data_IF_929842239010
#
_entry.id   IF_929842239010
#
_cell.length_a   1.000
_cell.length_b   1.000
_cell.length_c   1.000
_cell.angle_alpha   90.00
_cell.angle_beta   90.00
_cell.angle_gamma   90.00
#
_symmetry.space_group_name_H-M   'P 1'
#
loop_
_entity.id
_entity.type
_entity.pdbx_description
1 polymer ?
#
# COMPACT_ATOMS: atom_id res chain seq x y z
N UNK A 1 1.69 -4.63 -10.30
CA UNK A 1 0.11 -4.79 -9.65
C UNK A 1 -0.93 -4.18 -10.35
N UNK A 2 -1.42 -4.91 -11.58
CA UNK A 2 -2.84 -4.38 -11.55
C UNK A 2 -3.96 -4.19 -10.98
N UNK A 3 -5.05 -4.06 -11.42
CA UNK A 3 -6.66 -4.11 -10.56
C UNK A 3 -6.87 -5.82 -10.96
N UNK A 4 -6.58 -6.17 -11.96
CA UNK A 4 -7.25 -7.40 -12.46
C UNK A 4 -6.64 -8.26 -11.85
N UNK A 5 -5.01 -8.10 -11.82
CA UNK A 5 -4.16 -8.98 -10.89
C UNK A 5 -4.09 -9.39 -9.55
N UNK A 6 -4.71 -8.44 -8.58
CA UNK A 6 -5.09 -8.18 -7.74
C UNK A 6 -6.48 -9.07 -7.71
N UNK A 7 -7.67 -9.06 -8.20
CA UNK A 7 -8.85 -9.44 -7.98
C UNK A 7 -8.70 -11.02 -8.56
N UNK A 8 -7.78 -11.31 -9.21
CA UNK A 8 -7.72 -13.01 -9.53
C UNK A 8 -6.64 -13.59 -8.33
N UNK A 9 -6.32 -12.93 -7.66
CA UNK A 9 -4.62 -13.23 -6.47
C UNK A 9 -6.25 -13.71 -5.29
N UNK A 10 -6.51 -12.80 -5.13
CA UNK A 10 -8.15 -12.96 -4.20
C UNK A 10 -8.83 -14.05 -4.53
N UNK A 11 -9.31 -14.35 -5.57
CA UNK A 11 -10.06 -15.39 -6.00
C UNK A 11 -9.52 -16.71 -5.69
N UNK A 12 -8.17 -16.63 -5.66
CA UNK A 12 -6.88 -17.57 -6.01
C UNK A 12 -6.94 -18.06 -4.43
N UNK A 13 -6.80 -16.74 -3.55
CA UNK A 13 -6.68 -16.94 -2.09
C UNK A 13 -8.29 -18.16 -1.39
N UNK A 14 -9.23 -16.98 -1.74
CA UNK A 14 -10.45 -17.66 -1.27
C UNK A 14 -10.64 -19.27 -1.80
N UNK A 15 -10.37 -19.86 -3.39
CA UNK A 15 -10.15 -21.35 -3.80
C UNK A 15 -9.10 -22.31 -3.20
N UNK A 16 -7.62 -21.47 -2.46
CA UNK A 16 -6.91 -22.49 -2.21
C UNK A 16 -7.09 -22.18 -0.46
N UNK A 17 -8.02 -21.43 0.20
CA UNK A 17 -8.22 -21.81 1.39
C UNK A 17 -8.77 -23.10 1.63
N UNK A 18 -10.60 -22.63 1.03
CA UNK A 18 -11.47 -23.70 1.21
C UNK A 18 -11.17 -24.88 0.86
N UNK A 19 -10.46 -25.45 -0.08
CA UNK A 19 -10.01 -26.53 -0.67
C UNK A 19 -8.74 -27.39 0.43
N UNK A 20 -7.81 -26.60 1.12
CA UNK A 20 -6.88 -26.71 1.58
C UNK A 20 -7.12 -27.26 2.96
N UNK A 21 -8.00 -25.91 3.75
CA UNK A 21 -8.37 -25.30 5.27
C UNK A 21 -9.89 -25.39 5.56
N UNK A 22 -10.51 -26.32 4.93
CA UNK A 22 -11.97 -25.96 4.91
C UNK A 22 -12.56 -25.91 6.71
N UNK A 23 -11.79 -26.55 7.45
CA UNK A 23 -12.69 -26.22 9.05
C UNK A 23 -12.30 -24.94 9.45
N UNK A 24 -11.68 -24.23 8.72
CA UNK A 24 -11.56 -22.25 8.67
C UNK A 24 -12.43 -22.04 7.42
N UNK A 25 -13.18 -21.22 7.69
CA UNK A 25 -13.93 -20.06 7.19
C UNK A 25 -13.17 -18.73 7.20
N UNK A 26 -11.96 -18.87 5.93
CA UNK A 26 -11.33 -16.94 5.99
C UNK A 26 -12.10 -16.37 4.63
N UNK A 27 -12.99 -15.51 5.54
CA UNK A 27 -13.69 -14.34 5.35
C UNK A 27 -12.90 -12.99 4.84
N UNK A 28 -11.80 -12.68 5.57
CA UNK A 28 -11.50 -11.56 5.21
C UNK A 28 -9.94 -11.63 4.97
N UNK A 29 -9.47 -10.86 3.70
CA UNK A 29 -7.77 -10.24 3.72
C UNK A 29 -7.47 -9.14 4.63
N UNK A 30 -6.23 -9.12 5.39
CA UNK A 30 -6.15 -7.76 6.12
C UNK A 30 -4.64 -7.75 5.21
N UNK A 31 -4.65 -6.36 5.03
CA UNK A 31 -2.76 -5.76 4.73
C UNK A 31 -3.06 -4.54 5.92
N UNK A 32 -1.56 -4.09 6.32
CA UNK A 32 -0.88 -3.62 7.20
C UNK A 32 0.29 -2.82 5.88
N UNK A 33 0.27 -1.56 5.17
CA UNK A 33 1.41 -1.13 4.54
C UNK A 33 1.06 0.64 4.05
N UNK A 34 1.81 1.09 3.69
CA UNK A 34 2.46 2.22 3.56
C UNK A 34 1.44 2.67 1.97
N UNK A 35 1.23 1.60 1.04
CA UNK A 35 0.37 1.60 -0.16
C UNK A 35 -0.75 1.77 0.42
N UNK A 36 -1.53 1.53 1.96
CA UNK A 36 -2.68 1.93 2.49
C UNK A 36 -2.99 3.40 3.12
N UNK A 37 -1.90 4.42 2.88
CA UNK A 37 -1.81 5.64 3.13
C UNK A 37 -2.76 6.41 2.24
N UNK A 38 -4.01 7.06 2.81
CA UNK A 38 -4.86 7.75 1.83
C UNK A 38 -4.13 9.17 2.01
N UNK A 39 -3.01 9.31 1.63
CA UNK A 39 -2.23 10.95 1.16
C UNK A 39 -1.83 10.35 0.46
N UNK A 40 -1.09 9.33 -0.72
CA UNK A 40 -0.91 9.22 -1.39
C UNK A 40 -2.33 9.51 -2.51
N UNK A 41 -3.03 9.61 -2.45
CA UNK A 41 -4.39 9.50 -3.80
C UNK A 41 -4.50 11.51 -3.43
N UNK A 42 -4.07 12.49 -2.54
CA UNK A 42 -3.68 13.41 -2.79
C UNK A 42 -2.44 13.92 -3.62
N UNK A 43 -1.61 13.36 -3.96
CA UNK A 43 -0.64 13.51 -5.24
C UNK A 43 -1.14 12.77 -6.39
N UNK A 44 -1.88 10.94 -6.62
CA UNK A 44 -1.69 10.58 -7.85
C UNK A 44 -3.31 10.09 -7.85
N UNK A 45 -3.09 10.03 -9.38
CA UNK A 45 -4.15 10.29 -10.04
C UNK A 45 -5.07 9.12 -9.46
N UNK A 46 -6.92 9.28 -9.58
CA UNK A 46 -7.53 7.74 -9.24
C UNK A 46 -7.20 6.73 -10.10
N UNK A 47 -6.45 6.77 -11.12
CA UNK A 47 -6.64 5.69 -12.18
C UNK A 47 -5.12 4.86 -12.21
N UNK A 48 -4.29 5.83 -11.25
CA UNK A 48 -3.00 4.83 -10.46
C UNK A 48 -3.50 3.75 -9.67
N UNK A 49 -2.34 2.51 -10.06
CA UNK A 49 -3.01 1.15 -9.25
C UNK A 49 -2.88 1.32 -7.97
N UNK A 50 -1.89 2.35 -7.36
CA UNK A 50 -1.71 2.69 -5.99
C UNK A 50 -3.17 2.82 -5.48
N UNK A 51 -3.59 3.85 -6.12
CA UNK A 51 -5.31 4.44 -5.02
C UNK A 51 -5.89 3.47 -5.46
N UNK A 52 -6.16 2.63 -7.17
CA UNK A 52 -6.96 1.89 -7.41
C UNK A 52 -6.83 0.49 -5.91
N UNK A 53 -5.71 0.33 -5.52
CA UNK A 53 -5.45 -1.02 -4.69
C UNK A 53 -6.34 -0.51 -3.35
N UNK A 54 -5.69 0.79 -2.77
CA UNK A 54 -6.40 1.38 -1.86
C UNK A 54 -7.70 1.40 -1.69
N UNK A 55 -8.64 1.56 -2.94
CA UNK A 55 -10.20 1.48 -2.22
C UNK A 55 -11.18 0.03 -2.13
N UNK A 56 -9.86 -1.01 -2.55
CA UNK A 56 -10.46 -2.07 -2.09
C UNK A 56 -10.74 -2.50 -0.52
N UNK A 57 -9.95 -1.56 0.27
CA UNK A 57 -9.76 -1.81 1.98
C UNK A 57 -10.49 -1.14 2.71
N UNK A 58 -11.24 -1.62 3.64
CA UNK A 58 -11.91 -1.24 5.10
C UNK A 58 -10.41 -0.51 6.11
N UNK A 59 -10.08 0.99 5.51
CA UNK A 59 -9.33 1.18 6.74
C UNK A 59 -9.65 0.99 7.91
N UNK A 60 -9.02 0.39 9.10
CA UNK A 60 -8.97 0.38 10.54
C UNK A 60 -8.48 1.89 10.89
N UNK A 61 -9.30 2.42 12.07
CA UNK A 61 -8.59 3.57 12.43
C UNK A 61 -7.00 3.43 12.91
N UNK A 62 -6.20 4.79 13.32
CA UNK A 62 -4.92 4.94 13.44
C UNK A 62 -4.06 4.39 12.19
N UNK A 63 -2.78 4.52 12.57
CA UNK A 63 -1.68 4.32 12.08
C UNK A 63 -0.21 4.60 12.64
N UNK A 64 0.97 4.20 12.15
CA UNK A 64 2.25 4.55 12.69
C UNK A 64 3.14 5.30 11.67
N UNK A 65 4.09 5.74 11.83
CA UNK A 65 5.01 6.18 10.80
C UNK A 65 5.73 4.62 9.89
N UNK A 66 5.39 5.38 8.68
CA UNK A 66 6.12 4.14 7.57
C UNK A 66 6.79 4.98 6.67
N UNK A 67 7.70 6.15 7.37
CA UNK A 67 8.65 7.05 6.32
C UNK A 67 10.03 5.93 6.04
N UNK A 68 10.64 5.42 6.61
CA UNK A 68 11.34 3.95 6.49
C UNK A 68 10.90 3.05 5.55
N UNK A 69 9.52 2.88 5.72
CA UNK A 69 8.71 1.54 4.65
C UNK A 69 8.92 2.40 3.39
N UNK A 70 8.44 3.68 3.42
CA UNK A 70 8.01 4.03 2.11
C UNK A 70 9.83 4.44 1.46
N UNK A 71 10.91 4.45 2.31
CA UNK A 71 12.49 4.55 1.33
C UNK A 71 12.62 3.39 0.86
N UNK A 72 12.21 2.47 1.77
CA UNK A 72 12.59 0.72 2.00
C UNK A 72 12.07 0.33 0.38
N UNK A 73 10.70 0.60 -0.20
CA UNK A 73 10.31 -0.19 -1.01
C UNK A 73 10.09 0.70 -2.19
N UNK A 74 10.08 1.58 -2.03
CA UNK A 74 10.32 2.76 -3.30
C UNK A 74 11.64 3.03 -3.80
N UNK A 75 12.88 3.23 -2.68
CA UNK A 75 13.78 3.57 -3.24
C UNK A 75 15.29 2.70 -2.96
N UNK A 76 14.29 1.74 -2.40
CA UNK A 76 15.38 0.10 -2.02
C UNK A 76 16.71 0.73 -1.16
N UNK A 77 16.27 1.71 -0.08
CA UNK A 77 17.43 2.34 0.33
C UNK A 77 17.13 2.06 2.23
N UNK A 78 17.85 1.81 3.13
CA UNK A 78 17.51 2.20 4.18
C UNK A 78 18.07 4.17 4.75
N UNK A 79 17.15 4.43 5.51
CA UNK A 79 17.93 5.85 5.83
C UNK A 79 18.58 6.54 4.70
N UNK A 80 18.47 7.04 3.67
CA UNK A 80 19.09 7.62 2.87
C UNK A 80 18.89 8.94 2.94
N UNK A 81 19.86 10.39 2.79
CA UNK A 81 19.54 11.55 2.66
C UNK A 81 18.27 11.62 1.64
N UNK A 82 17.56 12.56 1.55
CA UNK A 82 16.45 13.15 0.50
C UNK A 82 17.15 13.89 -0.73
N UNK A 83 18.63 14.68 -0.04
CA UNK A 83 18.90 15.00 -1.50
C UNK A 83 19.33 14.19 -2.60
N UNK A 84 19.67 12.53 -2.30
CA UNK A 84 20.45 11.44 -2.77
C UNK A 84 19.45 10.75 -3.67
N UNK A 85 17.79 10.82 -3.43
CA UNK A 85 16.89 9.84 -4.06
C UNK A 85 16.79 10.24 -5.34
N UNK A 86 16.53 9.73 -5.84
CA UNK A 86 16.22 9.88 -7.47
C UNK A 86 14.74 9.86 -7.96
N UNK A 87 14.66 11.18 -8.90
CA UNK A 87 13.31 11.74 -8.88
C UNK A 87 12.59 11.37 -10.24
N UNK A 88 12.62 10.10 -10.80
CA UNK A 88 12.33 10.12 -12.28
C UNK A 88 10.83 9.61 -11.93
N UNK A 89 10.24 9.16 -11.29
CA UNK A 89 8.94 8.57 -11.22
C UNK A 89 8.16 9.63 -10.12
N UNK A 90 6.88 9.51 -10.78
CA UNK A 90 5.60 10.50 -10.14
C UNK A 90 6.04 9.71 -8.52
N UNK A 91 5.76 8.66 -8.47
CA UNK A 91 5.65 8.52 -7.25
C UNK A 91 7.31 8.27 -6.15
N UNK A 92 8.53 8.36 -6.83
CA UNK A 92 9.50 8.86 -6.30
C UNK A 92 9.52 10.91 -5.97
N UNK A 93 9.18 11.14 -6.67
CA UNK A 93 9.05 12.80 -6.38
C UNK A 93 7.76 12.99 -5.45
N UNK A 94 7.14 12.45 -5.11
CA UNK A 94 5.69 12.54 -4.57
C UNK A 94 6.01 12.06 -2.80
N UNK A 95 7.15 11.49 -2.92
CA UNK A 95 7.70 10.87 -1.85
C UNK A 95 8.71 12.14 -1.06
N UNK A 96 9.23 12.48 -2.05
CA UNK A 96 10.46 13.22 -1.59
C UNK A 96 9.92 14.81 -0.97
N UNK A 97 8.85 14.97 -2.02
CA UNK A 97 8.26 16.26 -1.39
C UNK A 97 7.23 16.42 -0.61
N UNK A 98 6.75 15.73 -0.48
CA UNK A 98 5.96 15.04 1.21
C UNK A 98 6.85 15.20 2.32
N UNK A 99 7.93 14.29 1.88
CA UNK A 99 9.19 14.46 3.35
C UNK A 99 9.66 16.13 3.64
N UNK A 100 9.91 16.60 2.74
CA UNK A 100 10.47 17.68 2.43
C UNK A 100 9.71 18.68 2.95
N UNK A 101 8.62 18.50 3.23
CA UNK A 101 7.20 19.78 3.59
C UNK A 101 7.27 19.11 4.96
N UNK A 102 8.40 18.57 5.56
CA UNK A 102 8.23 18.26 7.13
C UNK A 102 6.44 17.23 7.32
N UNK A 103 6.21 16.51 6.92
CA UNK A 103 4.89 15.53 6.69
C UNK A 103 5.62 14.39 6.91
N UNK A 104 4.57 13.36 7.37
CA UNK A 104 5.07 12.09 7.46
C UNK A 104 4.42 10.88 6.57
N UNK A 105 5.32 10.04 6.22
CA UNK A 105 4.10 9.18 5.61
C UNK A 105 3.36 7.53 6.52
N UNK A 106 2.45 7.16 6.17
CA UNK A 106 1.84 6.03 7.25
C UNK A 106 2.00 5.28 7.02
N UNK A 107 2.01 3.95 7.95
CA UNK A 107 1.67 2.26 7.60
C UNK A 107 -0.15 2.73 8.06
N UNK A 108 -0.56 1.77 7.08
CA UNK A 108 -2.08 1.79 7.54
C UNK A 108 -2.40 0.87 7.24
N UNK A 109 -3.60 -0.07 8.48
CA UNK A 109 -4.07 -1.34 8.62
C UNK A 109 -5.65 -0.95 7.91
N UNK A 110 -5.58 -2.44 6.98
CA UNK A 110 -7.10 -2.34 6.61
C UNK A 110 -7.82 -3.82 5.55
N UNK A 111 -8.64 -4.22 6.62
CA UNK A 111 -9.32 -5.05 5.50
C UNK A 111 -10.57 -5.04 4.16
N UNK A 112 -10.36 -6.49 3.53
CA UNK A 112 -11.31 -6.55 2.60
C UNK A 112 -12.04 -8.27 2.68
N UNK A 113 -12.94 -8.31 2.19
CA UNK A 113 -13.67 -9.75 1.79
C UNK A 113 -13.11 -10.18 0.48
N UNK A 114 -12.82 -11.59 0.98
CA UNK A 114 -12.47 -12.40 0.13
C UNK A 114 -13.65 -13.27 -0.72
#
# INVERSE_FOLDING_TARGET
MTPAICDESFGQARDFFARHFPEVEYRFGQCSSWLLDPQLANYLPPTSNIVQFQQRFHLVPGGWNGDQDVMRFVFRRVAPSLDELPQRTTLERVVVKHLRAGQHWQIRSGWLAL
#
